data_IF_475434491374
#
_entry.id   IF_475434491374
#
_cell.length_a   1.000
_cell.length_b   1.000
_cell.length_c   1.000
_cell.angle_alpha   90.00
_cell.angle_beta   90.00
_cell.angle_gamma   90.00
#
_symmetry.space_group_name_H-M   'P 1'
#
loop_
_entity.id
_entity.type
_entity.pdbx_description
1 polymer ?
#
# COMPACT_ATOMS: atom_id res chain seq x y z
N UNK A 1 -46.68 -25.30 38.49
CA UNK A 1 -46.66 -24.02 39.26
C UNK A 1 -45.14 -23.35 38.44
N UNK A 2 -45.62 -22.46 38.25
CA UNK A 2 -45.02 -21.39 37.64
C UNK A 2 -44.57 -20.77 38.95
N UNK A 3 -44.07 -19.83 39.14
CA UNK A 3 -44.05 -18.32 38.49
C UNK A 3 -42.09 -17.84 37.66
N UNK A 4 -42.36 -17.21 36.53
CA UNK A 4 -42.00 -15.70 36.21
C UNK A 4 -41.12 -15.15 37.14
N UNK A 5 -39.54 -14.78 36.35
CA UNK A 5 -39.03 -13.75 36.42
C UNK A 5 -38.92 -12.82 35.01
N UNK A 6 -39.55 -12.25 34.95
CA UNK A 6 -39.58 -10.95 33.68
C UNK A 6 -38.56 -9.73 34.21
N UNK A 7 -37.25 -10.18 33.85
CA UNK A 7 -36.11 -8.53 33.89
C UNK A 7 -35.62 -8.45 32.26
N UNK A 8 -36.44 -6.93 32.36
CA UNK A 8 -36.12 -6.15 31.00
C UNK A 8 -34.63 -5.97 31.03
N UNK A 9 -33.90 -6.14 29.97
CA UNK A 9 -32.31 -5.33 29.63
C UNK A 9 -32.83 -4.74 28.20
N UNK A 10 -33.42 -3.39 28.65
CA UNK A 10 -33.36 -2.29 27.77
C UNK A 10 -31.79 -2.06 27.02
N UNK A 11 -31.60 -2.87 26.08
CA UNK A 11 -30.02 -2.56 25.42
C UNK A 11 -30.30 -1.33 24.46
N UNK A 12 -29.53 -0.04 25.16
CA UNK A 12 -29.81 0.61 24.27
C UNK A 12 -28.26 0.79 23.58
N UNK A 13 -28.65 0.51 22.23
CA UNK A 13 -27.57 0.62 20.41
C UNK A 13 -27.38 2.57 20.93
N UNK A 14 -26.43 2.54 21.57
CA UNK A 14 -25.58 3.78 20.80
C UNK A 14 -24.84 3.76 19.53
N UNK A 15 -25.69 3.86 18.40
CA UNK A 15 -24.75 4.04 17.09
C UNK A 15 -24.13 5.32 17.20
N UNK A 16 -22.67 4.71 17.16
CA UNK A 16 -21.90 5.91 16.99
C UNK A 16 -21.64 5.85 15.70
N UNK A 17 -22.24 6.85 15.10
CA UNK A 17 -21.95 7.26 13.23
C UNK A 17 -20.04 8.27 13.60
N UNK A 18 -19.34 7.29 13.27
CA UNK A 18 -18.42 7.53 13.00
C UNK A 18 -18.13 7.88 12.20
N UNK A 19 -18.56 9.18 11.75
CA UNK A 19 -17.96 9.67 10.10
C UNK A 19 -16.75 9.62 10.05
N UNK A 20 -16.21 8.54 9.31
CA UNK A 20 -14.78 7.89 8.60
C UNK A 20 -14.74 9.34 7.33
N UNK A 21 -14.46 10.16 7.79
CA UNK A 21 -13.55 11.12 7.06
C UNK A 21 -12.73 10.38 5.73
N UNK A 22 -12.91 10.23 4.67
CA UNK A 22 -12.44 9.38 4.15
C UNK A 22 -11.06 11.07 3.55
N UNK A 23 -9.85 10.03 4.20
CA UNK A 23 -8.29 11.27 4.10
C UNK A 23 -7.68 10.34 2.75
N UNK A 24 -8.06 11.59 2.20
CA UNK A 24 -7.62 11.59 0.64
C UNK A 24 -6.30 12.25 1.09
N UNK A 25 -5.75 12.27 2.16
CA UNK A 25 -4.40 12.05 1.80
C UNK A 25 -3.00 10.96 1.56
N UNK A 26 -2.39 11.25 1.22
CA UNK A 26 -0.53 10.76 0.89
C UNK A 26 -0.91 9.61 1.87
N UNK A 27 -0.78 8.28 1.66
CA UNK A 27 -0.48 7.01 2.28
C UNK A 27 0.57 7.54 3.51
N UNK A 28 0.02 6.97 4.52
CA UNK A 28 1.44 7.24 5.59
C UNK A 28 2.60 6.35 5.11
N UNK A 29 3.73 6.84 5.63
CA UNK A 29 5.06 6.24 5.76
C UNK A 29 5.02 4.83 6.20
N UNK A 30 4.25 3.96 7.00
CA UNK A 30 3.80 3.09 7.92
C UNK A 30 2.69 2.64 7.08
N UNK A 31 1.39 2.94 6.18
CA UNK A 31 0.87 2.20 5.52
C UNK A 31 1.33 1.96 4.23
N UNK A 32 2.65 3.02 3.49
CA UNK A 32 3.59 2.46 1.86
C UNK A 32 4.71 1.05 2.21
N UNK A 33 4.78 1.13 3.78
CA UNK A 33 5.81 0.04 3.67
C UNK A 33 4.98 -1.47 4.32
N UNK A 34 3.99 -1.57 4.73
CA UNK A 34 3.36 -2.79 5.05
C UNK A 34 2.60 -2.76 3.66
N UNK A 35 1.76 -1.86 2.30
CA UNK A 35 1.98 -2.19 1.14
C UNK A 35 3.20 -2.82 0.56
N UNK A 36 3.99 -3.04 0.18
CA UNK A 36 5.43 -2.91 -0.06
C UNK A 36 5.96 -4.32 0.65
N UNK A 37 6.00 -4.94 1.97
CA UNK A 37 5.80 -6.35 2.78
C UNK A 37 4.53 -6.86 1.36
N UNK A 38 3.11 -6.16 1.32
CA UNK A 38 2.55 -7.32 0.95
C UNK A 38 2.96 -7.73 -0.97
N UNK A 39 3.25 -6.70 -1.11
CA UNK A 39 3.80 -6.79 -2.96
C UNK A 39 5.01 -7.58 -2.75
N UNK A 40 5.34 -7.91 -1.56
CA UNK A 40 6.94 -8.93 -1.92
C UNK A 40 6.38 -9.78 -1.43
N UNK A 41 5.26 -10.33 -0.61
CA UNK A 41 4.48 -11.77 0.02
C UNK A 41 4.25 -12.44 -1.45
N UNK A 42 2.97 -11.15 -2.36
CA UNK A 42 2.44 -11.96 -3.68
C UNK A 42 3.43 -12.35 -4.60
N UNK A 43 4.80 -11.49 -4.68
CA UNK A 43 6.03 -11.95 -5.61
C UNK A 43 6.38 -13.10 -5.56
N UNK A 44 6.66 -13.30 -4.17
CA UNK A 44 7.47 -15.07 -3.55
C UNK A 44 6.53 -15.90 -3.96
N UNK A 45 5.53 -15.19 -3.95
CA UNK A 45 4.10 -16.51 -3.89
C UNK A 45 3.87 -16.72 -5.64
N UNK A 46 4.15 -16.21 -6.63
CA UNK A 46 4.21 -16.06 -8.06
C UNK A 46 5.28 -16.48 -8.28
N UNK A 47 6.24 -16.42 -7.79
CA UNK A 47 7.55 -16.95 -8.49
C UNK A 47 8.38 -18.85 -7.77
N UNK A 48 7.49 -18.79 -6.47
CA UNK A 48 7.38 -20.02 -6.44
C UNK A 48 6.14 -20.92 -6.88
N UNK A 49 5.21 -20.42 -7.81
CA UNK A 49 4.04 -21.09 -8.38
C UNK A 49 4.59 -21.06 -9.73
N UNK A 50 5.62 -20.21 -10.36
CA UNK A 50 6.52 -20.52 -11.38
C UNK A 50 7.19 -21.40 -11.57
N UNK A 51 7.76 -21.72 -10.67
CA UNK A 51 9.10 -22.84 -10.18
C UNK A 51 8.35 -24.26 -10.15
N UNK A 52 7.27 -24.39 -9.51
CA UNK A 52 6.15 -25.01 -9.51
C UNK A 52 6.08 -25.60 -10.83
N UNK A 53 5.19 -24.75 -11.85
CA UNK A 53 5.01 -25.05 -13.16
C UNK A 53 5.57 -25.24 -14.19
N UNK A 54 6.70 -24.67 -14.15
CA UNK A 54 8.01 -25.03 -15.03
C UNK A 54 8.85 -26.72 -14.70
N UNK A 55 8.29 -26.94 -13.07
CA UNK A 55 8.77 -28.56 -13.11
C UNK A 55 7.90 -29.76 -13.40
N UNK A 56 6.75 -28.89 -13.33
CA UNK A 56 5.62 -30.07 -13.79
C UNK A 56 5.50 -29.87 -15.52
N UNK A 57 6.04 -28.92 -15.82
CA UNK A 57 5.85 -28.88 -17.70
C UNK A 57 6.83 -29.72 -18.01
N UNK A 58 8.27 -29.91 -17.20
CA UNK A 58 9.04 -30.89 -17.87
C UNK A 58 8.88 -32.16 -17.60
N UNK A 59 7.80 -33.07 -17.41
CA UNK A 59 7.06 -34.31 -17.64
C UNK A 59 6.17 -33.90 -18.03
N UNK A 60 5.77 -33.29 -19.11
CA UNK A 60 4.95 -33.15 -20.41
C UNK A 60 5.57 -33.59 -21.58
N UNK A 61 4.78 -33.95 -22.63
CA UNK A 61 5.07 -33.87 -24.12
C UNK A 61 5.35 -33.12 -24.97
N UNK A 62 4.59 -31.84 -24.87
CA UNK A 62 4.85 -30.69 -24.93
C UNK A 62 5.41 -29.61 -24.12
N UNK A 63 6.29 -30.00 -23.71
CA UNK A 63 7.85 -29.32 -23.04
C UNK A 63 7.61 -27.50 -22.81
N UNK A 64 8.34 -27.39 -23.91
CA UNK A 64 7.95 -25.51 -24.47
C UNK A 64 6.97 -24.52 -24.74
N UNK A 65 6.03 -25.14 -24.83
CA UNK A 65 4.61 -24.53 -24.86
C UNK A 65 3.89 -24.26 -23.69
N UNK A 66 4.56 -25.31 -22.78
CA UNK A 66 3.89 -25.67 -21.28
C UNK A 66 4.64 -24.39 -20.74
N UNK A 67 6.01 -24.59 -20.82
CA UNK A 67 6.86 -23.71 -20.26
C UNK A 67 6.52 -21.90 -20.60
N UNK A 68 6.11 -21.75 -21.79
CA UNK A 68 6.16 -20.23 -22.43
C UNK A 68 4.98 -20.31 -22.26
N UNK A 69 3.64 -20.65 -21.53
CA UNK A 69 2.52 -20.27 -20.72
C UNK A 69 2.57 -20.33 -19.10
N UNK A 70 3.35 -21.28 -18.12
CA UNK A 70 3.74 -20.57 -17.44
C UNK A 70 5.12 -19.54 -16.74
N UNK A 71 5.60 -19.21 -17.83
CA UNK A 71 6.13 -17.86 -17.67
C UNK A 71 5.43 -16.64 -17.97
N UNK A 72 4.64 -16.80 -19.22
CA UNK A 72 3.66 -15.79 -19.38
C UNK A 72 2.54 -14.99 -18.45
N UNK A 73 1.78 -16.54 -18.09
CA UNK A 73 1.13 -16.27 -16.77
C UNK A 73 1.66 -15.65 -15.63
N UNK A 74 3.19 -15.70 -15.39
CA UNK A 74 3.63 -15.26 -14.32
C UNK A 74 4.02 -13.62 -14.15
N UNK A 75 4.49 -13.38 -15.97
CA UNK A 75 4.91 -12.06 -16.13
C UNK A 75 3.41 -11.05 -16.20
N UNK A 76 2.49 -11.62 -16.25
CA UNK A 76 1.20 -11.13 -16.30
C UNK A 76 0.63 -10.87 -15.04
N UNK A 77 0.97 -11.91 -14.00
CA UNK A 77 0.70 -11.74 -12.20
C UNK A 77 1.56 -10.66 -11.72
N UNK A 78 2.57 -10.66 -12.30
CA UNK A 78 4.05 -9.55 -11.88
C UNK A 78 3.80 -8.07 -12.30
N UNK A 79 3.17 -7.99 -13.07
CA UNK A 79 3.11 -6.75 -14.44
C UNK A 79 2.39 -5.62 -13.60
N UNK A 80 1.25 -6.01 -13.07
CA UNK A 80 0.29 -4.90 -11.64
C UNK A 80 0.85 -4.57 -10.40
N UNK A 81 2.25 -5.63 -9.97
CA UNK A 81 3.01 -5.51 -8.83
C UNK A 81 3.68 -4.63 -9.13
N UNK A 82 4.61 -4.37 -10.28
CA UNK A 82 5.31 -4.05 -10.35
C UNK A 82 5.34 -1.95 -10.85
N UNK A 83 3.88 -2.15 -11.43
CA UNK A 83 3.18 -1.08 -11.91
C UNK A 83 3.49 -0.38 -10.07
N UNK A 84 2.50 -0.82 -8.74
CA UNK A 84 2.18 -0.61 -8.37
C UNK A 84 3.68 -0.12 -6.81
N UNK A 85 4.37 -0.79 -7.25
CA UNK A 85 5.72 -0.10 -6.85
C UNK A 85 6.29 1.17 -7.02
N UNK A 86 6.14 1.31 -8.47
CA UNK A 86 6.34 2.29 -9.37
C UNK A 86 5.38 3.85 -9.21
N UNK A 87 4.77 3.42 -8.63
CA UNK A 87 3.71 4.67 -8.09
C UNK A 87 4.18 4.83 -6.49
N UNK A 88 4.52 4.02 -5.56
CA UNK A 88 4.82 4.15 -4.49
C UNK A 88 6.34 4.73 -4.10
N UNK A 89 6.84 4.43 -5.12
CA UNK A 89 8.34 5.09 -5.15
C UNK A 89 8.48 6.52 -5.84
N UNK A 90 7.40 6.75 -7.00
CA UNK A 90 6.90 7.98 -7.02
C UNK A 90 6.45 8.88 -6.24
N UNK A 91 5.41 8.22 -5.57
CA UNK A 91 4.99 9.24 -4.55
C UNK A 91 6.07 9.43 -3.26
N UNK A 92 6.94 8.75 -2.60
CA UNK A 92 8.10 8.84 -1.90
C UNK A 92 8.82 10.18 -2.60
N UNK A 93 9.29 10.02 -3.73
CA UNK A 93 10.02 11.16 -4.46
C UNK A 93 9.53 12.28 -3.73
N UNK A 94 8.23 12.36 -4.46
CA UNK A 94 7.34 14.03 -4.54
C UNK A 94 7.84 13.92 -3.29
N UNK A 95 7.63 13.55 -1.87
CA UNK A 95 7.23 14.04 -0.39
C UNK A 95 8.69 14.10 -0.11
N UNK A 96 9.74 13.15 -0.42
CA UNK A 96 11.04 14.07 -0.04
C UNK A 96 11.03 15.24 -0.80
N UNK A 97 10.81 16.18 -2.23
CA UNK A 97 11.37 16.77 -2.84
C UNK A 97 10.30 17.88 -2.07
N UNK A 98 9.26 17.93 -1.65
CA UNK A 98 8.44 18.69 -1.00
C UNK A 98 9.03 19.19 0.15
N UNK A 99 9.28 18.24 0.88
CA UNK A 99 10.25 18.14 2.36
C UNK A 99 11.58 19.37 2.26
N UNK A 100 12.41 18.61 1.29
CA UNK A 100 13.06 19.78 0.80
C UNK A 100 13.08 20.94 0.65
N UNK A 101 12.22 21.31 -0.57
CA UNK A 101 11.94 22.49 -0.62
C UNK A 101 11.15 23.42 0.22
N UNK A 102 10.46 22.81 1.26
CA UNK A 102 10.38 23.52 2.53
C UNK A 102 11.23 23.96 3.67
N UNK A 103 12.12 22.62 3.50
CA UNK A 103 13.33 22.88 4.70
C UNK A 103 14.15 24.15 4.06
N UNK A 104 14.25 24.66 2.94
CA UNK A 104 14.91 25.33 1.61
C UNK A 104 14.51 27.27 2.36
N UNK A 105 13.10 27.21 2.17
CA UNK A 105 12.32 28.65 2.37
C UNK A 105 12.33 28.87 3.83
N UNK A 106 12.15 27.69 4.62
CA UNK A 106 12.70 27.97 5.79
C UNK A 106 14.09 28.53 6.09
N UNK A 107 14.87 28.33 5.43
CA UNK A 107 16.17 28.57 5.86
C UNK A 107 16.73 29.71 5.56
N UNK A 108 15.53 30.05 4.32
CA UNK A 108 16.09 31.58 3.53
C UNK A 108 14.98 32.11 4.56
N UNK A 109 14.19 32.15 4.89
CA UNK A 109 13.54 33.08 6.06
C UNK A 109 14.17 33.41 7.08
N UNK A 110 15.30 32.60 7.61
CA UNK A 110 15.62 32.86 8.51
C UNK A 110 17.24 33.85 8.21
N UNK A 111 17.63 33.62 7.18
CA UNK A 111 19.08 34.41 6.56
C UNK A 111 18.40 35.74 6.24
N UNK A 112 17.55 36.08 5.80
CA UNK A 112 16.73 37.44 5.03
C UNK A 112 16.94 38.43 6.39
N UNK A 113 18.00 39.28 6.14
CA UNK A 113 18.19 40.83 7.16
C UNK A 113 17.40 41.52 7.80
N UNK A 114 16.55 41.77 8.56
CA UNK A 114 15.25 42.54 8.55
C UNK A 114 15.25 43.86 8.20
N UNK A 115 14.20 44.10 7.04
CA UNK A 115 14.80 45.21 5.73
C UNK A 115 15.11 46.75 7.01
N UNK A 116 16.48 47.04 6.55
CA UNK A 116 16.26 48.73 7.10
C UNK A 116 15.15 49.69 8.03
N UNK A 117 15.33 49.82 8.90
CA UNK A 117 13.96 51.29 8.90
C UNK A 117 14.44 52.49 8.24
N UNK A 118 13.59 52.70 6.95
CA UNK A 118 13.94 53.65 6.55
C UNK A 118 13.18 55.25 7.53
N UNK A 119 14.14 55.96 7.55
CA UNK A 119 13.92 56.74 8.73
C UNK A 119 13.20 57.85 7.89
#
# INVERSE_FOLDING_TARGET
>A
MQPMHRLWIAAVCLAAYGTGQAQTGTPSAQTRAAERAAIADKRAAITQAQVAGEQACRQRFAVEDCLKDVRDQARAELAPLRARELELNQQERQERAAARLQAIEAKQAQTVPPAPLQA
#
